data_IF_409943300030
#
_entry.id   IF_409943300030
#
_cell.length_a   1.000
_cell.length_b   1.000
_cell.length_c   1.000
_cell.angle_alpha   90.00
_cell.angle_beta   90.00
_cell.angle_gamma   90.00
#
_symmetry.space_group_name_H-M   'P 1'
#
loop_
_entity.id
_entity.type
_entity.pdbx_description
1 polymer ?
#
# COMPACT_ATOMS: atom_id res chain seq x y z
N UNK A 1 8.71 6.67 10.16
CA UNK A 1 7.97 7.26 8.91
C UNK A 1 6.38 6.98 8.88
N UNK A 2 5.72 7.79 9.23
CA UNK A 2 4.08 7.52 9.31
C UNK A 2 3.18 7.29 8.13
N UNK A 3 2.41 6.32 7.67
CA UNK A 3 1.75 6.34 6.51
C UNK A 3 0.35 5.91 6.97
N UNK A 4 -0.30 6.87 6.29
CA UNK A 4 -1.92 6.66 6.90
C UNK A 4 -2.59 5.72 5.78
N UNK A 5 -3.47 4.80 6.29
CA UNK A 5 -3.92 4.17 5.35
C UNK A 5 -5.35 4.40 4.80
N UNK A 6 -5.61 3.54 3.91
CA UNK A 6 -7.26 3.92 3.57
C UNK A 6 -8.17 4.58 4.30
N UNK A 7 -8.13 3.06 5.52
CA UNK A 7 -9.45 2.84 6.18
C UNK A 7 -8.81 3.81 7.74
N UNK A 8 -8.11 4.73 7.16
CA UNK A 8 -7.98 5.67 8.55
C UNK A 8 -6.84 5.42 9.86
N UNK A 9 -6.41 4.25 9.46
CA UNK A 9 -5.42 3.44 10.41
C UNK A 9 -3.95 4.35 9.86
N UNK A 10 -2.99 4.58 11.15
CA UNK A 10 -1.84 4.59 10.77
C UNK A 10 -1.01 4.22 11.25
N UNK A 11 0.02 3.80 10.29
CA UNK A 11 1.22 2.47 10.84
C UNK A 11 2.49 3.41 10.31
N UNK A 12 3.48 2.89 11.56
CA UNK A 12 4.89 3.52 11.17
C UNK A 12 5.77 2.58 10.55
N UNK A 13 6.13 3.38 9.43
CA UNK A 13 7.14 2.44 8.50
C UNK A 13 8.59 2.39 8.29
N UNK A 14 9.00 1.52 7.72
CA UNK A 14 10.44 1.98 7.91
C UNK A 14 10.71 2.43 6.58
N UNK A 15 12.16 2.73 6.17
CA UNK A 15 13.05 3.28 4.90
C UNK A 15 12.65 1.72 4.97
N UNK A 16 12.92 1.83 3.32
CA UNK A 16 12.70 0.02 2.59
C UNK A 16 11.46 -0.82 2.66
N UNK A 17 10.84 -0.23 3.62
CA UNK A 17 9.23 -0.68 2.93
C UNK A 17 8.22 -0.69 2.27
N UNK A 18 7.71 -1.79 2.03
CA UNK A 18 7.19 -1.64 0.71
C UNK A 18 5.35 -1.50 0.89
N UNK A 19 4.62 -0.41 0.20
CA UNK A 19 3.30 0.15 0.40
C UNK A 19 2.63 -0.40 -0.60
N UNK A 20 1.48 -0.87 -0.61
CA UNK A 20 0.82 -1.40 -1.51
C UNK A 20 0.01 -0.28 -1.67
N UNK A 21 -0.64 0.36 -2.86
CA UNK A 21 -1.38 1.14 -3.23
C UNK A 21 -2.61 0.98 -3.86
N UNK A 22 -3.58 1.92 -3.98
CA UNK A 22 -4.59 1.64 -4.93
C UNK A 22 -4.98 3.74 -5.46
N UNK A 23 -5.53 3.59 -6.77
CA UNK A 23 -5.79 4.64 -7.37
C UNK A 23 -7.29 4.91 -7.17
N UNK A 24 -8.01 6.02 -5.59
CA UNK A 24 -8.96 6.23 -5.57
C UNK A 24 -9.25 7.38 -5.10
N UNK A 25 -10.38 8.10 -5.83
CA UNK A 25 -10.77 9.82 -5.18
C UNK A 25 -9.73 10.85 -5.70
N UNK A 26 -9.05 10.30 -7.28
CA UNK A 26 -7.87 10.87 -7.80
C UNK A 26 -6.55 11.23 -7.33
N UNK A 27 -6.44 10.13 -6.33
CA UNK A 27 -5.07 10.35 -5.65
C UNK A 27 -4.51 8.75 -5.39
N UNK A 28 -3.03 8.22 -5.27
CA UNK A 28 -2.60 6.94 -4.72
C UNK A 28 -2.87 6.60 -3.30
N UNK A 29 -3.78 5.93 -2.64
CA UNK A 29 -3.80 5.71 -1.83
C UNK A 29 -3.00 4.09 -0.70
N UNK A 30 -2.20 4.56 -0.19
CA UNK A 30 -2.32 3.21 0.70
C UNK A 30 -3.32 2.02 1.37
N UNK A 31 -2.99 1.30 0.88
CA UNK A 31 -3.61 0.07 1.88
C UNK A 31 -2.90 -0.68 3.24
N UNK A 32 -1.65 -0.95 2.33
CA UNK A 32 -0.85 -1.49 3.48
C UNK A 32 0.18 -1.52 3.15
N UNK A 33 1.15 -2.10 4.62
CA UNK A 33 2.52 -1.34 4.50
C UNK A 33 3.42 -3.20 5.00
N UNK A 34 4.18 -3.59 4.67
CA UNK A 34 4.88 -4.41 5.04
C UNK A 34 6.61 -4.40 4.66
N UNK A 35 7.58 -4.99 5.32
CA UNK A 35 8.50 -4.95 5.21
C UNK A 35 9.24 -6.25 4.41
N UNK A 36 8.12 -6.92 3.44
CA UNK A 36 7.92 -8.00 3.01
C UNK A 36 7.43 -7.79 1.44
N UNK A 37 8.47 -7.61 0.68
CA UNK A 37 7.71 -7.32 -0.93
C UNK A 37 6.54 -8.71 -0.89
N UNK A 38 6.56 -9.45 -0.78
CA UNK A 38 5.59 -10.43 -1.26
C UNK A 38 4.45 -10.57 -0.72
N UNK A 39 4.17 -10.28 0.57
CA UNK A 39 3.24 -9.77 1.59
C UNK A 39 2.57 -8.50 1.12
N UNK A 40 3.28 -7.10 0.58
CA UNK A 40 2.77 -6.47 -0.08
C UNK A 40 1.82 -6.56 -1.03
N UNK A 41 2.96 -7.15 -2.37
CA UNK A 41 2.43 -8.25 -3.65
C UNK A 41 1.08 -8.77 -3.38
N UNK A 42 0.71 -9.40 -2.53
CA UNK A 42 -0.36 -10.23 -1.95
C UNK A 42 -1.45 -9.10 -1.87
N UNK A 43 -0.90 -8.62 -0.98
CA UNK A 43 -2.35 -7.31 -0.89
C UNK A 43 -2.90 -6.71 -2.05
N UNK A 44 -1.58 -6.22 -2.39
CA UNK A 44 -1.76 -5.16 -4.06
C UNK A 44 -2.78 -6.08 -5.32
N UNK A 45 -2.62 -7.21 -4.69
CA UNK A 45 -3.21 -8.55 -6.00
C UNK A 45 -4.57 -8.44 -5.52
N UNK A 46 -5.44 -8.60 -4.29
CA UNK A 46 -6.34 -8.48 -4.00
C UNK A 46 -7.50 -7.33 -3.92
N UNK A 47 -6.69 -6.63 -4.41
CA UNK A 47 -7.17 -4.80 -4.66
C UNK A 47 -7.52 -4.90 -6.47
N UNK A 48 -6.37 -5.26 -6.71
CA UNK A 48 -6.07 -5.50 -7.92
C UNK A 48 -7.16 -6.03 -9.03
N UNK A 49 -7.53 -7.92 -8.41
CA UNK A 49 -8.80 -8.26 -8.61
C UNK A 49 -10.23 -7.84 -8.42
N UNK A 50 -10.62 -6.32 -7.70
CA UNK A 50 -11.68 -5.86 -7.32
C UNK A 50 -11.66 -5.00 -8.43
N UNK A 51 -10.76 -4.89 -9.54
CA UNK A 51 -10.52 -3.52 -10.66
C UNK A 51 -10.06 -2.26 -10.27
N UNK A 52 -8.98 -2.31 -9.26
CA UNK A 52 -8.66 -0.91 -9.06
C UNK A 52 -8.12 -1.19 -9.49
N UNK A 53 -6.83 0.23 -9.56
CA UNK A 53 -5.37 0.12 -10.20
C UNK A 53 -4.84 0.24 -9.04
N UNK A 54 -3.50 -0.64 -9.55
CA UNK A 54 -2.94 -0.97 -7.87
C UNK A 54 -1.19 -0.65 -8.42
N UNK A 55 -0.97 -0.58 -7.34
CA UNK A 55 1.06 -0.52 -7.54
C UNK A 55 1.63 -0.81 -6.33
N UNK A 56 2.88 -1.23 -6.11
CA UNK A 56 4.32 -1.14 -4.91
C UNK A 56 4.80 -0.17 -5.05
N UNK A 57 4.99 0.59 -4.40
CA UNK A 57 6.06 1.22 -3.76
C UNK A 57 7.19 0.79 -2.75
N UNK A 58 8.38 1.26 -2.96
CA UNK A 58 9.48 0.98 -2.17
C UNK A 58 9.67 2.37 -1.25
N UNK A 59 9.66 2.48 0.13
CA UNK A 59 10.15 3.78 1.04
C UNK A 59 12.11 4.01 0.99
N UNK A 60 12.29 4.99 0.66
CA UNK A 60 13.53 5.23 0.41
C UNK A 60 13.44 6.55 1.66
#
# INVERSE_FOLDING_TARGET
>A
MKVKLINGKVVDANVFDYVAQIYEGGKWQAVSVSSDYNEAEKKRKEYSVKGCYTRTEQLY
#
